data_IF_832571319098
#
_entry.id   IF_832571319098
#
_cell.length_a   1.000
_cell.length_b   1.000
_cell.length_c   1.000
_cell.angle_alpha   90.00
_cell.angle_beta   90.00
_cell.angle_gamma   90.00
#
_symmetry.space_group_name_H-M   'P 1'
#
loop_
_entity.id
_entity.type
_entity.pdbx_description
1 polymer ?
#
# COMPACT_ATOMS: atom_id res chain seq x y z
N UNK A 1 2.61 -36.51 12.75
CA UNK A 1 2.15 -35.02 12.32
C UNK A 1 3.57 -33.95 12.21
N UNK A 2 3.94 -33.94 11.35
CA UNK A 2 5.02 -33.42 11.53
C UNK A 2 4.75 -31.69 11.71
N UNK A 3 5.35 -31.33 12.79
CA UNK A 3 5.02 -29.65 13.55
C UNK A 3 5.89 -29.15 11.87
N UNK A 4 4.61 -28.08 11.46
CA UNK A 4 5.04 -27.70 10.40
C UNK A 4 6.07 -26.13 11.21
N UNK A 5 7.10 -26.45 10.95
CA UNK A 5 8.26 -25.02 11.67
C UNK A 5 7.96 -24.23 11.08
N UNK A 6 7.53 -23.40 12.02
CA UNK A 6 7.49 -21.74 11.56
C UNK A 6 8.61 -21.07 11.45
N UNK A 7 9.26 -21.79 10.37
CA UNK A 7 10.26 -20.86 9.85
C UNK A 7 9.23 -19.51 9.64
N UNK A 8 9.61 -18.83 10.94
CA UNK A 8 9.82 -17.20 10.55
C UNK A 8 11.40 -16.77 9.74
N UNK A 9 10.62 -17.02 8.10
CA UNK A 9 11.53 -16.17 7.38
C UNK A 9 11.83 -14.55 8.02
N UNK A 10 13.03 -14.63 8.03
CA UNK A 10 13.90 -13.67 8.62
C UNK A 10 13.71 -12.11 7.70
N UNK A 11 13.14 -12.63 6.25
CA UNK A 11 12.93 -11.54 5.67
C UNK A 11 11.80 -11.44 5.04
N UNK A 12 10.56 -11.82 5.56
CA UNK A 12 9.16 -12.14 5.32
C UNK A 12 8.87 -10.64 4.55
N UNK A 13 9.35 -9.38 5.28
CA UNK A 13 9.17 -8.28 4.90
C UNK A 13 9.33 -7.77 3.65
N UNK A 14 10.59 -7.87 3.34
CA UNK A 14 11.48 -7.85 1.84
C UNK A 14 11.06 -8.92 0.94
N UNK A 15 10.56 -10.23 0.97
CA UNK A 15 9.86 -10.40 0.00
C UNK A 15 8.40 -10.20 -0.40
N UNK A 16 7.66 -10.10 0.82
CA UNK A 16 6.48 -9.38 0.58
C UNK A 16 6.46 -7.88 -0.24
N UNK A 17 7.36 -6.71 0.51
CA UNK A 17 7.75 -5.85 -1.04
C UNK A 17 8.18 -6.31 -1.66
N UNK A 18 8.79 -6.77 -2.60
CA UNK A 18 8.94 -7.76 -3.51
C UNK A 18 7.93 -8.10 -4.28
N UNK A 19 7.68 -8.87 -3.49
CA UNK A 19 5.93 -9.67 -4.03
C UNK A 19 4.89 -8.51 -5.11
N UNK A 20 4.74 -8.21 -4.10
CA UNK A 20 3.81 -6.33 -3.97
C UNK A 20 4.68 -5.76 -5.46
N UNK A 21 5.56 -5.53 -5.20
CA UNK A 21 6.27 -4.28 -6.19
C UNK A 21 6.27 -4.70 -7.46
N UNK A 22 6.57 -6.03 -7.91
CA UNK A 22 6.59 -6.97 -9.00
C UNK A 22 5.46 -6.46 -9.54
N UNK A 23 4.40 -6.75 -9.05
CA UNK A 23 2.71 -7.02 -9.46
C UNK A 23 2.69 -5.83 -9.72
N UNK A 24 2.66 -4.95 -8.67
CA UNK A 24 2.61 -3.42 -9.37
C UNK A 24 2.85 -3.25 -10.74
N UNK A 25 4.05 -3.67 -10.46
CA UNK A 25 4.78 -2.80 -12.20
C UNK A 25 4.16 -4.29 -13.33
N UNK A 26 4.01 -5.63 -13.25
CA UNK A 26 3.14 -5.89 -13.94
C UNK A 26 1.84 -5.74 -14.43
N UNK A 27 1.20 -5.01 -13.18
CA UNK A 27 -0.56 -4.55 -13.58
C UNK A 27 -0.36 -2.86 -13.99
N UNK A 28 0.46 -2.50 -13.92
CA UNK A 28 0.49 -0.75 -15.24
C UNK A 28 0.47 -1.16 -16.45
N UNK A 29 1.18 -2.41 -16.77
CA UNK A 29 1.34 -2.49 -18.02
C UNK A 29 0.05 -3.86 -18.42
N UNK A 30 -0.35 -4.21 -18.04
CA UNK A 30 -2.31 -4.42 -18.34
C UNK A 30 -3.54 -3.61 -18.39
N UNK A 31 -3.42 -2.27 -17.84
CA UNK A 31 -4.52 -1.51 -17.40
C UNK A 31 -3.96 -0.04 -18.67
N UNK A 32 -2.99 0.26 -18.72
CA UNK A 32 -2.50 0.98 -20.08
C UNK A 32 -1.52 1.00 -21.23
N UNK A 33 -2.09 0.10 -22.24
CA UNK A 33 -0.81 -0.53 -23.13
C UNK A 33 -0.87 0.06 -24.02
N UNK A 34 -1.02 1.43 -24.37
CA UNK A 34 -0.75 2.33 -25.31
C UNK A 34 0.39 3.24 -25.28
N UNK A 35 0.96 3.50 -23.86
CA UNK A 35 2.04 4.43 -23.69
C UNK A 35 3.04 4.16 -22.69
N UNK A 36 3.07 3.01 -21.82
CA UNK A 36 3.93 2.25 -21.16
C UNK A 36 5.22 1.70 -21.37
N UNK A 37 6.27 2.79 -22.50
CA UNK A 37 7.43 1.95 -22.85
C UNK A 37 8.38 2.25 -21.39
N UNK A 38 8.03 2.78 -20.15
CA UNK A 38 9.41 2.32 -19.07
C UNK A 38 8.21 1.95 -17.90
N UNK A 39 8.57 0.74 -17.43
CA UNK A 39 7.83 -0.01 -16.32
C UNK A 39 8.84 0.21 -15.12
N UNK A 40 7.86 1.61 -14.38
CA UNK A 40 8.26 1.88 -13.20
C UNK A 40 7.63 1.61 -11.87
N UNK A 41 8.08 1.79 -10.83
CA UNK A 41 7.57 1.75 -9.16
C UNK A 41 7.95 3.49 -8.53
N UNK A 42 7.03 4.01 -8.21
CA UNK A 42 6.95 4.95 -7.71
C UNK A 42 6.95 4.91 -6.10
N UNK A 43 7.57 5.79 -5.02
CA UNK A 43 7.38 5.92 -3.99
C UNK A 43 7.63 7.04 -3.29
N UNK A 44 6.72 7.59 -1.99
CA UNK A 44 6.87 9.21 -2.06
C UNK A 44 7.76 8.91 -0.55
N UNK A 45 8.67 10.08 -0.42
CA UNK A 45 9.80 9.84 0.94
C UNK A 45 9.29 11.51 1.33
N UNK A 46 9.45 12.07 2.68
CA UNK A 46 9.69 13.16 3.53
C UNK A 46 10.33 13.16 3.77
N UNK A 47 11.40 14.14 3.78
CA UNK A 47 13.11 14.35 4.31
C UNK A 47 12.40 15.71 5.28
N UNK A 48 12.79 15.48 6.42
CA UNK A 48 12.20 16.41 7.36
C UNK A 48 13.49 15.74 8.81
N UNK A 49 12.55 16.76 9.86
CA UNK A 49 13.18 16.33 11.23
C UNK A 49 12.28 15.05 11.72
N UNK A 50 11.65 14.22 11.07
CA UNK A 50 10.92 12.55 10.88
C UNK A 50 10.85 12.60 9.86
N UNK A 51 11.52 11.68 9.31
CA UNK A 51 11.49 11.11 7.84
C UNK A 51 10.36 9.91 7.97
N UNK A 52 9.83 10.05 6.44
CA UNK A 52 8.38 9.22 6.46
C UNK A 52 8.44 8.62 5.01
N UNK A 53 8.72 7.73 5.14
CA UNK A 53 8.35 6.41 3.40
C UNK A 53 7.36 5.68 3.62
N UNK A 54 6.77 5.78 2.20
CA UNK A 54 5.57 5.44 1.78
C UNK A 54 6.31 3.91 0.91
N UNK A 55 5.49 2.73 0.81
CA UNK A 55 6.50 1.54 0.27
C UNK A 55 6.51 1.42 -1.11
N UNK A 56 5.38 2.01 -2.05
CA UNK A 56 4.85 2.37 -3.26
C UNK A 56 3.67 3.25 -3.57
N UNK A 57 3.68 4.15 -4.73
CA UNK A 57 2.53 4.65 -5.32
C UNK A 57 1.85 3.71 -6.22
N UNK A 58 0.59 4.53 -6.33
CA UNK A 58 0.17 3.53 -7.97
C UNK A 58 -0.79 4.76 -8.32
N UNK A 59 -1.51 4.46 -9.25
CA UNK A 59 -2.14 5.65 -10.00
C UNK A 59 -3.47 4.65 -10.56
N UNK A 60 -4.65 4.96 -10.03
CA UNK A 60 -5.68 4.70 -10.21
C UNK A 60 -6.80 5.48 -10.73
N UNK A 61 -7.08 6.02 -12.29
CA UNK A 61 -8.15 6.89 -12.35
C UNK A 61 -7.84 8.03 -12.44
N UNK A 62 -6.72 8.37 -12.42
CA UNK A 62 -5.96 9.28 -12.18
C UNK A 62 -5.72 10.31 -10.68
N UNK A 63 -6.17 9.45 -10.03
CA UNK A 63 -5.80 9.51 -8.20
C UNK A 63 -4.84 9.00 -7.49
N UNK A 64 -3.98 9.36 -7.34
CA UNK A 64 -2.79 8.65 -6.21
C UNK A 64 -3.33 8.38 -5.32
N UNK A 65 -2.56 6.46 -4.91
CA UNK A 65 -3.23 5.99 -3.85
C UNK A 65 -1.73 5.40 -3.07
N UNK A 66 -1.46 5.87 -2.16
CA UNK A 66 -0.17 5.31 -1.35
C UNK A 66 -0.43 3.97 -0.64
N UNK A 67 0.69 3.40 -1.09
CA UNK A 67 0.44 1.67 -0.37
C UNK A 67 1.50 1.28 0.28
N UNK A 68 1.00 0.66 1.24
CA UNK A 68 2.50 -0.07 2.81
C UNK A 68 1.89 -1.47 2.68
N UNK A 69 2.88 -2.43 2.58
CA UNK A 69 2.96 -3.64 2.47
C UNK A 69 3.45 -3.90 4.46
N UNK A 70 2.87 -4.79 4.52
CA UNK A 70 3.31 -5.53 5.90
C UNK A 70 3.19 -7.28 5.69
N UNK A 71 4.44 -7.76 5.87
CA UNK A 71 4.58 -9.02 6.00
C UNK A 71 4.43 -10.10 7.65
N UNK A 72 3.94 -8.70 8.25
CA UNK A 72 3.45 -9.58 10.20
C UNK A 72 2.47 -8.68 10.77
N UNK A 73 3.04 -8.70 12.06
CA UNK A 73 1.76 -7.63 12.72
C UNK A 73 1.67 -6.51 12.54
N UNK A 74 0.86 -5.98 13.13
CA UNK A 74 -0.11 -4.82 12.81
C UNK A 74 1.24 -3.31 13.09
N UNK A 75 2.24 -3.22 12.39
CA UNK A 75 2.57 -1.93 12.09
C UNK A 75 2.01 -0.52 12.54
N UNK A 76 2.61 0.68 12.94
CA UNK A 76 1.79 1.85 12.77
C UNK A 76 1.97 2.37 11.62
N UNK A 77 1.25 3.13 11.21
CA UNK A 77 0.97 3.70 9.77
C UNK A 77 1.28 4.75 9.16
N UNK A 78 2.45 4.81 10.20
CA UNK A 78 2.74 6.45 10.39
C UNK A 78 3.51 7.08 9.24
N UNK A 79 3.66 6.33 8.49
CA UNK A 79 4.54 7.13 7.17
C UNK A 79 3.52 7.39 5.98
N UNK A 80 2.14 6.65 5.96
CA UNK A 80 0.82 6.51 5.46
C UNK A 80 -0.03 7.78 6.11
N UNK A 81 0.09 7.93 7.32
CA UNK A 81 -0.70 9.08 8.10
C UNK A 81 -0.35 10.27 7.43
N UNK A 82 1.10 10.35 7.14
CA UNK A 82 1.81 12.08 6.90
C UNK A 82 1.75 12.09 5.61
N UNK A 83 1.82 10.83 4.66
CA UNK A 83 1.10 11.18 3.31
C UNK A 83 -0.14 11.91 3.06
N UNK A 84 -1.33 10.94 3.90
CA UNK A 84 -2.46 11.66 3.92
C UNK A 84 -2.62 12.97 3.99
N UNK A 85 -1.83 13.76 5.47
CA UNK A 85 -2.49 14.72 5.84
C UNK A 85 -1.75 15.52 4.58
N UNK A 86 -0.51 15.63 4.25
CA UNK A 86 0.22 16.14 3.57
C UNK A 86 -0.33 16.68 1.91
N UNK A 87 -0.79 15.60 1.39
CA UNK A 87 -1.29 15.26 -0.12
C UNK A 87 -2.71 15.24 0.27
N UNK A 88 -3.56 15.29 1.32
CA UNK A 88 -5.26 15.44 0.88
C UNK A 88 -5.73 14.03 0.70
N UNK A 89 -4.97 12.99 0.44
CA UNK A 89 -5.36 12.19 -0.20
C UNK A 89 -6.85 11.02 0.84
N UNK A 90 -7.42 10.87 -0.10
CA UNK A 90 -9.14 10.38 0.56
C UNK A 90 -8.73 8.64 1.12
N UNK A 91 -7.92 7.94 0.73
CA UNK A 91 -7.57 6.79 0.79
C UNK A 91 -5.85 5.98 0.27
N UNK A 92 -6.04 5.42 1.29
CA UNK A 92 -4.93 4.63 1.28
C UNK A 92 -4.70 2.98 1.09
N UNK A 93 -4.24 2.01 0.53
CA UNK A 93 -3.66 0.65 0.46
C UNK A 93 -3.04 0.05 1.25
N UNK A 94 -3.28 -1.14 2.17
CA UNK A 94 -2.75 -1.97 3.28
C UNK A 94 -2.47 -3.48 2.03
N UNK A 95 -1.52 -3.75 2.33
CA UNK A 95 -0.94 -5.44 2.14
C UNK A 95 -0.67 -6.13 2.89
N UNK A 96 -1.43 -6.73 3.43
CA UNK A 96 -0.96 -7.75 4.93
C UNK A 96 -1.57 -9.10 4.63
N UNK A 97 -1.25 -10.38 5.47
CA UNK A 97 -1.64 -11.42 5.53
C UNK A 97 -3.07 -11.40 5.92
N UNK A 98 -3.65 -10.58 6.10
CA UNK A 98 -5.21 -10.49 7.24
C UNK A 98 -6.02 -10.47 5.94
N UNK A 99 -7.93 -10.76 6.22
CA UNK A 99 -8.07 -10.89 5.41
C UNK A 99 -8.94 -8.95 4.87
N UNK A 100 -9.65 -9.05 3.71
CA UNK A 100 -10.17 -7.80 3.19
C UNK A 100 -10.75 -7.27 4.15
N UNK A 101 -10.24 -5.65 4.50
CA UNK A 101 -11.12 -4.73 5.13
C UNK A 101 -11.07 -3.63 4.73
N UNK A 102 -12.30 -3.03 4.76
CA UNK A 102 -12.06 -1.24 4.57
C UNK A 102 -12.82 -0.97 5.53
N UNK A 103 -11.64 0.18 6.38
CA UNK A 103 -11.84 0.96 7.95
C UNK A 103 -11.64 2.18 7.35
N UNK A 104 -12.47 3.23 8.08
CA UNK A 104 -12.29 4.54 8.32
C UNK A 104 -11.01 4.96 9.10
N UNK A 105 -10.08 5.75 9.04
CA UNK A 105 -9.04 6.16 9.68
C UNK A 105 -9.11 7.31 10.03
N UNK A 106 -8.96 7.73 11.44
CA UNK A 106 -9.10 8.98 11.98
C UNK A 106 -7.86 9.29 12.89
N UNK A 107 -6.58 9.97 12.50
CA UNK A 107 -5.39 9.76 13.35
C UNK A 107 -5.17 11.69 13.70
N UNK A 108 -5.01 12.19 14.94
CA UNK A 108 -4.47 13.62 15.02
C UNK A 108 -2.77 13.26 15.09
N UNK A 109 -2.49 13.98 14.26
CA UNK A 109 -0.57 14.14 14.32
C UNK A 109 -0.29 15.53 14.87
N UNK A 110 0.65 15.41 14.96
CA UNK A 110 1.79 16.97 15.57
C UNK A 110 1.22 18.27 14.72
N UNK A 111 1.24 17.95 13.30
CA UNK A 111 1.00 19.03 12.70
C UNK A 111 -0.29 18.92 11.80
N UNK A 112 -1.54 18.27 12.24
CA UNK A 112 -3.02 18.33 11.58
C UNK A 112 -3.47 16.86 11.69
N UNK A 113 -4.18 16.32 11.08
CA UNK A 113 -4.97 15.46 11.01
C UNK A 113 -5.19 14.55 9.65
N UNK A 114 -5.12 12.75 10.01
CA UNK A 114 -5.52 12.39 8.91
C UNK A 114 -6.78 11.31 8.86
N UNK A 115 -7.57 11.66 7.91
CA UNK A 115 -8.91 10.73 7.90
C UNK A 115 -9.23 10.82 6.46
N UNK A 116 -9.29 9.35 6.15
CA UNK A 116 -8.97 8.18 5.28
C UNK A 116 -9.54 7.21 5.19
N UNK A 117 -9.98 6.36 4.31
CA UNK A 117 -10.16 4.96 3.87
C UNK A 117 -9.04 4.11 4.13
N UNK A 118 -8.71 3.03 4.68
CA UNK A 118 -7.87 2.27 4.63
C UNK A 118 -8.55 0.95 4.02
N UNK A 119 -8.19 0.75 2.97
CA UNK A 119 -8.16 -0.60 2.33
C UNK A 119 -6.94 -1.68 2.76
N UNK A 120 -7.64 -2.48 3.41
CA UNK A 120 -6.36 -3.91 3.58
C UNK A 120 -6.89 -4.72 2.67
N UNK A 121 -5.54 -5.12 2.06
CA UNK A 121 -5.39 -6.77 0.92
C UNK A 121 -5.24 -7.79 1.72
N UNK A 122 -5.28 -8.68 1.48
CA UNK A 122 -4.36 -10.13 1.29
C UNK A 122 -3.41 -9.59 0.42
N UNK A 123 -2.25 -9.99 0.44
CA UNK A 123 -1.11 -9.84 -0.76
C UNK A 123 -0.96 -10.33 -1.76
N UNK A 124 -1.77 -11.95 -1.50
CA UNK A 124 -2.53 -12.86 -3.20
C UNK A 124 -3.05 -11.57 -4.20
N UNK A 125 -4.11 -10.32 -3.32
CA UNK A 125 -4.93 -9.69 -3.82
C UNK A 125 -4.16 -9.00 -4.85
N UNK A 126 -3.19 -8.23 -4.73
CA UNK A 126 -2.38 -7.48 -5.52
C UNK A 126 -3.07 -7.39 -6.69
N UNK A 127 -3.10 -8.61 -8.04
CA UNK A 127 -3.98 -8.14 -9.13
C UNK A 127 -5.12 -7.49 -9.21
N UNK A 128 -5.69 -8.13 -7.91
CA UNK A 128 -7.18 -7.24 -7.82
C UNK A 128 -7.49 -5.70 -7.85
N UNK A 129 -6.16 -5.16 -7.27
CA UNK A 129 -6.21 -3.51 -6.75
C UNK A 129 -7.27 -2.44 -7.32
N UNK A 130 -6.87 -2.58 -8.61
CA UNK A 130 -7.76 -1.43 -9.49
C UNK A 130 -9.36 -1.96 -9.45
N UNK A 131 -9.75 -2.87 -9.30
CA UNK A 131 -10.56 -3.16 -9.46
C UNK A 131 -11.35 -3.12 -7.92
N UNK A 132 -11.31 -3.19 -6.99
CA UNK A 132 -11.30 -3.17 -5.80
C UNK A 132 -11.13 -1.92 -4.98
N UNK A 133 -10.05 -1.36 -5.61
CA UNK A 133 -10.30 0.54 -5.32
C UNK A 133 -11.29 1.29 -5.91
N UNK A 134 -11.82 0.53 -7.19
CA UNK A 134 -12.82 1.64 -8.35
C UNK A 134 -14.44 1.12 -7.18
N UNK A 135 -14.34 -0.20 -6.70
CA UNK A 135 -15.68 -0.64 -5.68
C UNK A 135 -15.80 0.21 -4.59
N UNK A 136 -14.89 0.91 -4.17
CA UNK A 136 -15.00 1.95 -2.79
C UNK A 136 -16.03 3.20 -3.20
N UNK A 137 -15.50 3.57 -4.63
CA UNK A 137 -15.60 4.37 -4.94
C UNK A 137 -17.59 4.73 -5.70
N UNK A 138 -18.09 3.60 -5.85
CA UNK A 138 -19.54 3.01 -5.95
C UNK A 138 -19.95 2.93 -4.50
#
# INVERSE_FOLDING_TARGET
MASVIEMELINNGSIAEQFIGQHLLFSGAINDYEHSENLELYYWMRQGRSNAEVDYLTVIDGIIYPIEVKAGAVGRLKSMHQFINEKSALCGIRFTSNEPVIEKVKVKLPNGHAEYLLLTLPHYLVGQTNRLVRSIKD
#
